data_IF_202696304880
#
_entry.id   IF_202696304880
#
_cell.length_a   1.000
_cell.length_b   1.000
_cell.length_c   1.000
_cell.angle_alpha   90.00
_cell.angle_beta   90.00
_cell.angle_gamma   90.00
#
_symmetry.space_group_name_H-M   'P 1'
#
loop_
_entity.id
_entity.type
_entity.pdbx_description
1 polymer ?
#
# COMPACT_ATOMS: atom_id res chain seq x y z
N UNK A 1 0.68 -7.65 -8.40
CA UNK A 1 2.17 -7.07 -8.20
C UNK A 1 1.95 -7.04 -6.56
N UNK A 2 3.83 -7.06 -6.14
CA UNK A 2 3.94 -6.60 -4.92
C UNK A 2 3.64 -4.87 -4.82
N UNK A 3 3.63 -4.59 -3.99
CA UNK A 3 2.55 -3.26 -3.36
C UNK A 3 3.54 -2.97 -2.10
N UNK A 4 3.99 -1.44 -2.25
CA UNK A 4 4.86 -0.85 -1.30
C UNK A 4 5.62 -0.06 -2.46
N UNK A 5 5.73 -0.10 -3.61
CA UNK A 5 6.14 0.84 -4.48
C UNK A 5 5.83 0.44 -5.86
N UNK A 6 5.05 1.82 -6.61
CA UNK A 6 4.66 1.64 -7.87
C UNK A 6 5.21 2.14 -8.95
N UNK A 7 6.64 1.44 -8.85
CA UNK A 7 7.40 1.54 -10.00
C UNK A 7 7.04 2.11 -11.59
N UNK A 8 7.61 2.76 -12.58
CA UNK A 8 7.45 2.81 -13.84
C UNK A 8 7.85 1.93 -14.37
N UNK A 9 6.97 0.52 -14.37
CA UNK A 9 6.80 -0.23 -15.81
C UNK A 9 6.38 0.09 -17.06
N UNK A 10 7.62 -0.10 -18.22
CA UNK A 10 7.27 0.47 -19.62
C UNK A 10 6.43 -1.17 -19.92
N UNK A 11 5.33 -1.36 -20.07
CA UNK A 11 4.53 -2.41 -20.72
C UNK A 11 4.88 -2.75 -21.90
N UNK A 12 5.29 -3.63 -22.32
CA UNK A 12 4.91 -4.83 -23.32
C UNK A 12 4.22 -5.22 -23.62
N UNK A 13 3.06 -5.45 -24.52
CA UNK A 13 1.37 -5.13 -25.04
C UNK A 13 1.47 -7.11 -25.19
N UNK A 14 0.38 -7.52 -25.48
CA UNK A 14 -0.01 -8.76 -25.96
C UNK A 14 -1.48 -8.68 -25.72
N UNK A 15 -1.38 -9.99 -27.34
CA UNK A 15 -2.76 -9.46 -27.71
C UNK A 15 -3.95 -11.18 -27.65
N UNK A 16 -4.82 -11.91 -27.62
CA UNK A 16 -6.08 -11.33 -27.76
C UNK A 16 -7.59 -12.14 -27.86
N UNK A 17 -8.61 -11.75 -27.67
CA UNK A 17 -10.13 -12.61 -27.73
C UNK A 17 -10.07 -13.88 -27.28
N UNK A 18 -11.26 -14.33 -27.48
CA UNK A 18 -12.70 -14.17 -27.74
C UNK A 18 -13.97 -15.04 -27.47
N UNK A 19 -15.32 -14.89 -27.44
CA UNK A 19 -16.13 -16.42 -27.57
C UNK A 19 -17.06 -17.15 -25.93
N UNK A 20 -18.01 -17.87 -26.12
CA UNK A 20 -19.12 -17.67 -27.02
C UNK A 20 -20.50 -17.62 -26.55
N UNK A 21 -21.17 -17.16 -26.87
CA UNK A 21 -22.61 -17.28 -26.09
C UNK A 21 -23.56 -18.72 -26.74
N UNK A 22 -24.61 -18.97 -25.39
CA UNK A 22 -25.07 -19.76 -26.01
C UNK A 22 -26.73 -20.01 -24.72
N UNK A 23 -28.68 -19.65 -25.71
CA UNK A 23 -28.73 -19.47 -24.04
C UNK A 23 -29.90 -20.45 -24.63
N UNK A 24 -30.36 -20.56 -23.03
CA UNK A 24 -31.44 -21.59 -22.87
C UNK A 24 -32.37 -21.16 -21.70
N UNK A 25 -33.51 -22.09 -21.67
CA UNK A 25 -34.85 -20.93 -21.18
C UNK A 25 -35.34 -21.14 -19.86
N UNK A 26 -35.89 -20.02 -19.40
CA UNK A 26 -36.40 -19.71 -17.77
C UNK A 26 -37.12 -20.58 -16.54
N UNK A 27 -36.90 -20.83 -15.82
CA UNK A 27 -37.68 -21.16 -14.79
C UNK A 27 -38.04 -19.80 -13.29
N UNK A 28 -38.90 -20.29 -12.86
CA UNK A 28 -39.65 -19.38 -11.73
C UNK A 28 -39.13 -18.81 -10.82
N UNK A 29 -39.04 -17.47 -10.40
CA UNK A 29 -38.17 -16.65 -9.28
C UNK A 29 -38.29 -17.64 -8.03
N UNK A 30 -37.48 -17.91 -7.37
CA UNK A 30 -37.29 -17.75 -5.98
C UNK A 30 -36.22 -16.21 -5.61
N UNK A 31 -36.67 -15.56 -4.39
CA UNK A 31 -36.20 -14.28 -4.01
C UNK A 31 -35.16 -14.75 -3.42
N UNK A 32 -34.04 -14.87 -4.36
CA UNK A 32 -32.53 -14.52 -3.69
C UNK A 32 -31.76 -13.22 -3.28
N UNK A 33 -31.77 -13.24 -2.11
CA UNK A 33 -31.00 -11.72 -1.64
C UNK A 33 -29.84 -11.55 -2.51
N UNK A 34 -29.97 -9.98 -2.88
CA UNK A 34 -29.02 -9.76 -4.01
C UNK A 34 -27.81 -9.61 -3.24
N UNK A 35 -26.85 -10.51 -3.24
CA UNK A 35 -25.22 -10.41 -2.92
C UNK A 35 -24.90 -10.89 -4.49
N UNK A 36 -24.70 -9.55 -5.24
CA UNK A 36 -23.89 -9.58 -6.18
C UNK A 36 -22.24 -9.88 -6.09
N UNK A 37 -21.85 -10.91 -6.57
CA UNK A 37 -20.81 -10.54 -6.69
C UNK A 37 -19.85 -9.48 -7.25
N UNK A 38 -19.15 -9.08 -6.61
CA UNK A 38 -17.92 -8.18 -6.94
C UNK A 38 -17.74 -7.86 -8.53
N UNK A 39 -18.27 -6.70 -8.94
CA UNK A 39 -17.92 -6.74 -10.55
C UNK A 39 -16.23 -6.68 -10.79
N UNK A 40 -15.79 -8.40 -12.07
CA UNK A 40 -14.46 -7.50 -12.42
C UNK A 40 -13.74 -6.61 -12.41
N UNK A 41 -12.95 -6.21 -11.86
CA UNK A 41 -12.22 -4.85 -11.42
C UNK A 41 -12.38 -3.87 -10.22
N UNK A 42 -13.55 -4.74 -9.18
CA UNK A 42 -13.79 -3.90 -8.37
C UNK A 42 -12.63 -3.85 -7.30
N UNK A 43 -13.02 -2.96 -6.80
CA UNK A 43 -12.31 -2.40 -5.22
C UNK A 43 -12.82 -2.89 -4.20
N UNK A 44 -12.76 -3.35 -2.86
CA UNK A 44 -13.35 -4.41 -1.45
C UNK A 44 -12.14 -3.46 -0.83
N UNK A 45 -13.20 -2.70 0.14
CA UNK A 45 -12.36 -2.01 1.68
C UNK A 45 -13.14 -2.80 2.56
N UNK A 46 -12.45 -3.40 3.60
CA UNK A 46 -13.08 -3.82 4.53
C UNK A 46 -12.00 -2.97 6.42
N UNK A 47 -13.11 -3.11 7.41
CA UNK A 47 -12.07 -2.82 8.55
C UNK A 47 -12.28 -1.47 9.30
N UNK A 48 -11.49 -1.21 10.35
CA UNK A 48 -11.21 0.13 10.83
C UNK A 48 -13.23 -0.24 11.32
N UNK A 49 -13.44 1.61 11.56
CA UNK A 49 -14.74 1.87 11.71
C UNK A 49 -15.86 2.48 10.77
N UNK A 50 -14.57 3.33 9.70
CA UNK A 50 -15.34 3.75 8.72
C UNK A 50 -15.58 5.34 9.26
N UNK A 51 -14.81 5.97 10.43
CA UNK A 51 -15.45 7.04 10.97
C UNK A 51 -15.56 8.18 10.48
N UNK A 52 -14.53 8.58 9.06
CA UNK A 52 -14.01 9.55 8.23
C UNK A 52 -14.60 9.04 6.93
N UNK A 53 -15.10 8.04 6.36
CA UNK A 53 -15.40 7.19 5.50
C UNK A 53 -14.98 7.05 4.23
N UNK A 54 -13.26 6.35 5.23
CA UNK A 54 -12.24 6.36 4.67
C UNK A 54 -12.22 4.59 4.15
N UNK A 55 -13.38 3.63 4.37
CA UNK A 55 -13.68 2.54 3.40
C UNK A 55 -14.65 2.64 2.63
N UNK A 56 -15.00 4.05 2.48
CA UNK A 56 -16.35 4.45 1.71
C UNK A 56 -16.11 4.26 -0.02
N UNK A 57 -15.43 3.35 -0.81
CA UNK A 57 -15.09 3.72 -1.95
C UNK A 57 -16.08 4.34 -2.77
N UNK A 58 -15.59 5.49 -3.37
CA UNK A 58 -17.18 5.84 -3.96
C UNK A 58 -16.93 5.17 -6.05
N UNK A 59 -18.37 5.32 -6.07
CA UNK A 59 -18.45 4.86 -7.69
C UNK A 59 -17.56 4.86 -8.95
N UNK A 60 -16.98 6.16 -8.81
CA UNK A 60 -16.34 6.65 -9.48
C UNK A 60 -14.86 5.84 -9.79
N UNK A 61 -14.36 5.01 -8.32
CA UNK A 61 -12.93 4.47 -8.09
C UNK A 61 -13.56 2.56 -7.72
N UNK A 62 -14.81 2.57 -8.19
CA UNK A 62 -15.66 0.69 -8.00
C UNK A 62 -14.68 -0.18 -9.28
N UNK A 63 -14.52 0.85 -10.70
CA UNK A 63 -13.61 -0.11 -11.24
C UNK A 63 -12.46 0.77 -12.41
N UNK A 64 -12.27 0.07 -12.95
CA UNK A 64 -10.63 0.59 -13.77
C UNK A 64 -9.55 1.32 -13.10
N UNK A 65 -9.07 0.97 -11.54
CA UNK A 65 -8.47 1.41 -10.66
C UNK A 65 -7.31 0.69 -10.80
N UNK A 66 -5.85 1.07 -11.10
CA UNK A 66 -4.77 0.45 -11.11
C UNK A 66 -3.58 0.65 -9.98
N UNK A 67 -4.24 1.63 -9.15
CA UNK A 67 -3.38 1.29 -7.51
C UNK A 67 -4.58 2.22 -6.63
N UNK A 68 -4.37 1.70 -5.39
CA UNK A 68 -5.00 2.32 -4.34
C UNK A 68 -4.24 2.76 -3.29
N UNK A 69 -4.55 3.48 -2.56
CA UNK A 69 -3.18 4.24 -1.43
C UNK A 69 -4.47 4.66 -0.15
N UNK A 70 -4.33 3.94 0.93
CA UNK A 70 -5.09 4.11 2.19
C UNK A 70 -4.11 5.07 3.72
N UNK A 71 -5.04 6.52 3.46
CA UNK A 71 -4.68 7.30 4.85
C UNK A 71 -5.43 6.94 5.77
N UNK A 72 -5.01 7.67 6.82
CA UNK A 72 -6.08 7.50 8.20
C UNK A 72 -7.08 8.25 7.73
N UNK A 73 -7.57 9.27 7.35
CA UNK A 73 -8.57 9.84 7.20
C UNK A 73 -9.17 10.07 5.56
N UNK A 74 -8.78 9.37 4.85
CA UNK A 74 -9.02 9.35 3.79
C UNK A 74 -8.36 8.16 2.90
N UNK A 75 -9.18 8.01 1.80
CA UNK A 75 -8.18 7.03 0.46
C UNK A 75 -8.54 7.92 -1.07
N UNK A 76 -7.27 7.23 -1.51
CA UNK A 76 -6.81 8.03 -3.09
C UNK A 76 -7.07 6.31 -3.95
N UNK A 77 -7.39 6.86 -4.76
CA UNK A 77 -7.12 5.36 -6.07
C UNK A 77 -6.19 6.41 -7.23
N UNK A 78 -5.96 5.77 -7.94
CA UNK A 78 -5.00 5.98 -9.48
C UNK A 78 -5.90 5.49 -10.48
N UNK A 79 -6.81 5.88 -11.39
CA UNK A 79 -7.50 5.61 -12.48
C UNK A 79 -6.96 6.27 -13.28
N UNK A 80 -6.26 5.47 -14.71
CA UNK A 80 -6.02 5.85 -16.17
C UNK A 80 -4.82 7.34 -15.84
N UNK A 81 -4.11 7.25 -14.82
CA UNK A 81 -3.39 8.03 -14.90
C UNK A 81 -3.87 9.62 -13.93
N UNK A 82 -5.21 9.32 -13.90
CA UNK A 82 -5.47 10.53 -12.93
C UNK A 82 -6.48 9.86 -11.31
N UNK A 83 -5.34 10.87 -10.38
CA UNK A 83 -5.98 10.29 -9.03
C UNK A 83 -7.26 10.66 -8.62
N UNK A 84 -8.10 10.06 -7.64
CA UNK A 84 -9.53 10.28 -7.45
C UNK A 84 -9.13 10.22 -5.62
N UNK A 85 -10.00 10.46 -4.65
CA UNK A 85 -9.91 10.31 -3.58
C UNK A 85 -11.23 10.43 -2.59
N UNK A 86 -11.46 9.90 -1.37
CA UNK A 86 -12.66 10.25 -0.98
C UNK A 86 -12.46 10.17 0.80
N UNK A 87 -13.36 10.16 1.91
CA UNK A 87 -13.03 10.31 3.31
C UNK A 87 -13.52 11.77 3.10
N UNK A 88 -12.46 12.03 4.54
CA UNK A 88 -12.61 13.44 5.15
C UNK A 88 -11.40 14.41 3.92
N UNK A 89 -11.48 15.71 4.19
CA UNK A 89 -10.66 17.00 3.72
C UNK A 89 -9.77 18.09 4.81
N UNK A 90 -10.09 17.23 6.01
CA UNK A 90 -9.63 18.40 7.25
C UNK A 90 -8.45 19.10 6.76
N UNK A 91 -7.51 18.97 6.55
CA UNK A 91 -5.87 19.23 6.15
C UNK A 91 -5.84 19.76 4.50
N UNK A 92 -6.80 19.69 4.29
CA UNK A 92 -6.91 19.58 2.23
C UNK A 92 -6.16 18.61 1.75
N UNK A 93 -5.63 17.23 2.00
CA UNK A 93 -5.29 16.04 1.65
C UNK A 93 -6.61 15.51 0.26
N UNK A 94 -7.64 16.27 0.32
CA UNK A 94 -8.29 15.80 -0.68
C UNK A 94 -8.22 16.47 -1.57
N UNK A 95 -7.80 17.86 -1.45
CA UNK A 95 -7.84 19.04 -2.59
C UNK A 95 -6.95 18.77 -3.57
N UNK A 96 -7.11 18.14 -4.72
CA UNK A 96 -6.14 17.39 -5.83
C UNK A 96 -5.50 18.69 -6.32
N UNK A 97 -3.86 18.87 -6.34
CA UNK A 97 -3.71 19.75 -6.91
C UNK A 97 -3.99 19.42 -8.46
N UNK A 98 -3.68 20.24 -10.04
CA UNK A 98 -3.93 20.37 -10.91
C UNK A 98 -2.91 19.29 -11.70
N UNK A 99 -1.72 19.38 -11.15
CA UNK A 99 -0.87 18.12 -11.91
C UNK A 99 -0.77 16.91 -11.60
N UNK A 100 -2.28 16.37 -10.39
CA UNK A 100 -2.70 14.95 -10.65
C UNK A 100 -3.93 14.42 -11.12
N UNK A 101 -4.48 15.38 -12.13
CA UNK A 101 -5.56 15.06 -12.95
C UNK A 101 -5.27 14.59 -14.29
N UNK A 102 -4.18 13.73 -14.14
CA UNK A 102 -3.26 12.77 -15.49
C UNK A 102 -2.13 13.05 -15.60
N UNK A 103 -1.95 11.69 -16.04
CA UNK A 103 -0.79 11.36 -16.34
C UNK A 103 -0.01 10.96 -14.78
N UNK A 104 -0.46 10.84 -13.70
CA UNK A 104 0.12 10.07 -12.41
C UNK A 104 0.70 8.71 -13.10
N UNK A 105 1.84 8.70 -12.22
CA UNK A 105 2.51 6.90 -12.05
C UNK A 105 2.34 6.28 -10.92
N UNK A 106 2.22 7.16 -9.64
CA UNK A 106 1.86 6.42 -8.37
C UNK A 106 1.21 7.02 -7.65
N UNK A 107 0.62 6.95 -6.53
CA UNK A 107 -0.23 7.35 -5.30
C UNK A 107 0.72 6.49 -4.19
N UNK A 108 0.56 7.41 -3.12
CA UNK A 108 1.08 7.00 -1.63
C UNK A 108 0.05 8.19 -0.83
N UNK A 109 -0.34 6.97 0.68
CA UNK A 109 -1.02 8.00 1.85
C UNK A 109 -0.28 8.01 2.65
N UNK A 110 -0.57 9.17 3.63
CA UNK A 110 -0.18 9.29 5.09
C UNK A 110 -1.16 9.52 5.86
N UNK A 111 -1.21 9.49 7.46
CA UNK A 111 -2.40 10.05 8.02
C UNK A 111 -2.89 11.19 7.82
N UNK A 112 -2.59 12.26 7.18
CA UNK A 112 -3.07 13.50 6.87
C UNK A 112 -3.03 14.25 5.89
N UNK A 113 -1.26 13.59 4.89
CA UNK A 113 -0.75 14.02 3.90
C UNK A 113 -1.34 12.96 2.74
N UNK A 114 -0.68 13.47 1.75
CA UNK A 114 -0.83 12.44 0.00
C UNK A 114 -0.03 12.75 -1.17
N UNK A 115 0.47 11.82 -1.80
CA UNK A 115 1.70 11.80 -2.62
C UNK A 115 1.28 11.63 -3.85
N UNK A 116 2.21 11.95 -4.72
CA UNK A 116 1.48 11.23 -6.29
C UNK A 116 3.07 11.13 -6.86
N UNK A 117 3.45 10.58 -7.56
CA UNK A 117 4.49 10.38 -8.78
C UNK A 117 4.25 10.66 -10.26
N UNK A 118 4.70 11.62 -10.51
CA UNK A 118 4.23 11.63 -11.83
C UNK A 118 5.56 12.29 -12.99
N UNK A 119 6.33 11.60 -14.07
CA UNK A 119 7.48 11.94 -14.57
C UNK A 119 8.63 12.39 -13.94
N UNK A 120 9.14 11.27 -12.85
CA UNK A 120 10.06 11.31 -11.67
C UNK A 120 9.78 12.73 -10.85
N UNK A 121 8.78 13.73 -10.91
CA UNK A 121 8.80 14.88 -10.18
C UNK A 121 7.83 13.89 -8.60
N UNK A 122 7.71 14.16 -7.66
CA UNK A 122 6.70 14.06 -6.32
C UNK A 122 5.70 15.17 -6.42
N UNK A 123 4.63 14.76 -6.35
CA UNK A 123 3.59 16.27 -6.01
C UNK A 123 2.90 15.35 -4.59
N UNK A 124 3.02 16.19 -3.48
CA UNK A 124 2.43 16.21 -1.87
C UNK A 124 1.64 17.54 -1.71
N UNK A 125 0.32 17.45 -1.00
CA UNK A 125 -0.84 17.81 -0.46
C UNK A 125 -1.50 17.10 0.69
N UNK A 126 -2.16 18.27 1.39
CA UNK A 126 -2.26 18.13 2.44
C UNK A 126 -1.84 18.50 3.62
N UNK A 127 -1.51 18.24 4.93
CA UNK A 127 -0.80 18.57 6.51
C UNK A 127 0.44 18.57 5.79
N UNK A 128 1.10 19.87 6.42
CA UNK A 128 2.24 19.93 6.70
C UNK A 128 2.97 20.36 7.94
N UNK A 129 2.26 19.83 9.07
CA UNK A 129 2.99 20.43 9.91
C UNK A 129 4.40 20.12 10.57
N UNK A 130 4.59 19.10 10.22
CA UNK A 130 5.93 18.61 10.09
C UNK A 130 6.68 18.28 9.07
N UNK A 131 6.39 19.03 7.70
CA UNK A 131 7.36 19.31 6.36
C UNK A 131 7.08 18.32 5.76
N UNK A 132 6.04 17.16 5.48
CA UNK A 132 5.59 16.26 4.70
C UNK A 132 5.28 16.39 3.21
N UNK A 133 4.49 17.62 3.62
CA UNK A 133 4.02 18.00 1.57
C UNK A 133 5.11 18.91 1.28
N UNK A 134 5.92 19.57 2.76
CA UNK A 134 7.55 20.56 1.62
C UNK A 134 8.69 19.69 0.57
N UNK A 135 7.98 19.14 -0.61
CA UNK A 135 8.88 18.36 -1.20
C UNK A 135 9.74 19.03 -1.80
N UNK A 136 11.74 18.16 -1.36
CA UNK A 136 12.65 18.86 -1.71
C UNK A 136 13.13 18.83 -2.82
N UNK A 137 13.59 19.98 -3.12
CA UNK A 137 14.42 20.08 -4.77
C UNK A 137 15.04 19.19 -5.45
N UNK A 138 15.70 17.91 -4.39
CA UNK A 138 16.04 16.72 -5.00
C UNK A 138 15.40 15.57 -5.77
N UNK A 139 13.97 15.91 -4.67
CA UNK A 139 12.20 14.80 -5.25
C UNK A 139 11.59 15.55 -6.22
N UNK A 140 11.84 16.58 -7.19
CA UNK A 140 11.62 16.95 -7.94
C UNK A 140 11.89 17.08 -9.58
N UNK A 141 12.49 15.78 -9.63
CA UNK A 141 12.54 15.30 -10.71
C UNK A 141 14.00 13.53 -10.69
N UNK A 142 13.35 12.87 -11.12
CA UNK A 142 13.93 11.47 -11.53
C UNK A 142 13.58 10.07 -10.36
N UNK A 143 12.86 10.42 -9.42
CA UNK A 143 12.28 9.71 -8.43
C UNK A 143 11.93 8.60 -9.18
N UNK A 144 12.26 7.17 -8.80
CA UNK A 144 11.73 6.17 -9.27
C UNK A 144 10.38 5.51 -8.34
N UNK A 145 10.27 5.88 -7.44
CA UNK A 145 8.96 5.12 -6.42
C UNK A 145 8.71 5.99 -5.62
N UNK A 146 7.51 6.11 -4.88
CA UNK A 146 7.42 6.92 -3.82
C UNK A 146 6.63 5.91 -2.04
N UNK A 147 6.99 6.14 -1.24
CA UNK A 147 5.83 6.44 -0.14
C UNK A 147 5.87 6.86 0.88
N UNK A 148 4.39 6.64 1.98
CA UNK A 148 4.22 7.57 2.77
C UNK A 148 4.31 6.71 4.46
N UNK A 149 4.38 7.01 5.47
CA UNK A 149 4.58 6.79 6.66
C UNK A 149 3.29 7.87 7.20
N UNK A 150 3.27 7.99 8.53
CA UNK A 150 1.87 8.80 9.07
C UNK A 150 2.28 10.12 8.66
N UNK A 151 3.57 10.62 8.95
CA UNK A 151 3.99 11.94 9.50
C UNK A 151 5.67 12.00 8.21
N UNK A 152 5.39 11.05 7.69
CA UNK A 152 6.80 11.41 6.58
C UNK A 152 6.50 10.85 5.51
N UNK A 153 7.74 11.27 4.68
CA UNK A 153 6.99 11.35 3.04
C UNK A 153 8.85 10.37 2.16
N UNK A 154 8.64 9.56 1.45
CA UNK A 154 9.79 8.64 1.32
C UNK A 154 9.35 8.57 -0.17
N UNK A 155 11.21 8.90 -0.90
CA UNK A 155 11.04 8.69 -2.36
C UNK A 155 12.77 8.13 -2.58
N UNK A 156 12.35 7.23 -3.72
CA UNK A 156 13.67 6.60 -4.38
C UNK A 156 13.85 7.18 -5.68
N UNK A 157 15.33 7.58 -5.94
CA UNK A 157 16.22 8.14 -6.65
C UNK A 157 17.33 7.42 -7.30
N UNK A 158 17.35 6.78 -8.13
CA UNK A 158 18.72 5.92 -8.43
C UNK A 158 19.54 5.32 -7.61
N UNK A 159 18.48 4.64 -6.83
CA UNK A 159 18.67 3.75 -5.64
C UNK A 159 19.30 4.11 -3.96
N UNK A 160 19.24 5.93 -4.11
CA UNK A 160 18.96 6.73 -2.68
C UNK A 160 17.90 7.04 -2.35
N UNK A 161 17.56 6.64 -1.43
CA UNK A 161 16.05 7.31 -0.46
C UNK A 161 16.29 8.42 0.09
N UNK A 162 15.40 9.54 -0.45
CA UNK A 162 15.23 10.57 0.43
C UNK A 162 13.87 10.53 1.25
N UNK A 163 14.09 11.42 2.18
CA UNK A 163 13.13 11.04 3.42
C UNK A 163 12.92 12.94 3.62
N UNK A 164 11.37 13.37 3.43
CA UNK A 164 11.02 14.66 4.38
C UNK A 164 10.04 14.45 5.02
N UNK A 165 9.29 15.44 5.93
CA UNK A 165 8.81 15.25 7.04
C UNK A 165 9.15 14.75 8.29
N UNK A 166 8.60 14.71 9.33
CA UNK A 166 8.30 13.49 10.22
C UNK A 166 8.47 14.16 12.02
N UNK A 167 7.50 14.01 12.00
CA UNK A 167 7.07 14.11 13.73
C UNK A 167 8.50 13.14 14.52
N UNK A 168 9.31 12.40 13.93
CA UNK A 168 10.24 12.25 15.16
C UNK A 168 11.52 12.00 14.03
N UNK A 169 12.20 12.92 14.10
CA UNK A 169 13.67 12.85 13.44
C UNK A 169 14.84 11.34 13.28
N UNK A 170 14.17 10.42 14.01
CA UNK A 170 14.79 8.80 13.87
C UNK A 170 14.69 8.47 12.57
N UNK A 171 12.93 8.58 11.78
CA UNK A 171 12.11 8.31 11.46
C UNK A 171 12.73 8.56 10.00
N UNK A 172 12.94 10.32 9.55
CA UNK A 172 13.52 11.00 8.54
C UNK A 172 14.97 10.96 8.21
N UNK A 173 15.92 10.30 9.76
CA UNK A 173 17.38 10.16 9.34
C UNK A 173 17.62 9.57 8.65
N UNK A 174 17.61 9.12 6.83
CA UNK A 174 18.47 8.17 6.20
C UNK A 174 19.67 7.35 6.77
N UNK A 175 19.70 6.53 6.91
CA UNK A 175 21.30 5.66 7.29
C UNK A 175 22.08 5.54 6.04
N UNK A 176 23.28 5.33 6.14
CA UNK A 176 24.01 5.84 5.13
C UNK A 176 24.18 4.56 4.14
N UNK A 177 23.66 3.52 4.73
CA UNK A 177 23.41 2.58 3.82
C UNK A 177 22.24 2.59 2.82
N UNK A 178 20.94 3.07 3.01
CA UNK A 178 20.06 3.32 2.57
C UNK A 178 20.21 4.69 1.15
N UNK A 179 21.51 5.59 1.47
CA UNK A 179 21.67 6.05 0.46
C UNK A 179 22.31 5.64 -0.80
N UNK A 180 22.11 4.47 -1.16
CA UNK A 180 22.31 3.80 -2.94
C UNK A 180 21.71 2.37 -3.00
N UNK A 181 21.90 2.02 -3.99
CA UNK A 181 21.24 0.22 -4.31
C UNK A 181 20.10 -0.26 -3.73
N UNK A 182 19.13 0.76 -3.05
CA UNK A 182 17.57 0.32 -2.45
C UNK A 182 17.34 0.46 -3.98
N UNK A 183 16.49 -0.91 -3.69
CA UNK A 183 15.19 -1.15 -4.53
C UNK A 183 13.70 -0.92 -4.76
N UNK A 184 13.63 -1.63 -2.67
CA UNK A 184 12.16 -1.27 -2.44
C UNK A 184 12.13 -0.35 -0.85
N UNK A 185 11.00 0.13 -1.24
CA UNK A 185 10.63 1.20 0.63
C UNK A 185 9.35 1.42 1.05
N UNK A 186 9.26 1.23 2.42
CA UNK A 186 7.96 1.18 3.17
C UNK A 186 8.06 2.52 4.11
N UNK A 187 6.86 3.65 4.40
CA UNK A 187 7.19 3.79 5.66
C UNK A 187 6.06 3.35 6.87
N UNK A 188 6.31 3.40 8.05
CA UNK A 188 5.49 3.03 9.02
C UNK A 188 4.94 3.96 9.91
N UNK A 189 4.21 4.22 10.79
CA UNK A 189 3.97 5.44 12.03
C UNK A 189 5.26 6.27 12.57
N UNK A 190 6.34 5.41 13.07
CA UNK A 190 7.61 5.75 13.84
C UNK A 190 8.74 4.97 12.93
N UNK A 191 8.47 4.61 11.99
CA UNK A 191 9.39 3.74 11.58
C UNK A 191 9.62 4.00 9.50
N UNK A 192 10.70 3.73 9.13
CA UNK A 192 10.63 3.48 7.76
C UNK A 192 11.74 2.28 7.03
N UNK A 193 11.43 1.72 6.21
CA UNK A 193 12.12 0.67 5.95
C UNK A 193 12.68 0.35 4.56
N UNK A 194 13.58 -0.14 3.71
CA UNK A 194 13.93 -0.35 2.55
C UNK A 194 14.73 -1.94 2.29
N UNK A 195 14.45 -1.87 1.12
CA UNK A 195 15.24 -3.61 0.97
C UNK A 195 16.79 -3.19 0.02
N UNK A 196 17.50 -3.01 0.24
CA UNK A 196 18.78 -3.14 -0.56
C UNK A 196 20.03 -4.65 -0.60
N UNK A 197 19.94 -5.06 -1.89
CA UNK A 197 20.98 -6.10 -1.92
C UNK A 197 20.28 -7.19 -1.85
N UNK A 198 18.46 -7.40 -1.27
CA UNK A 198 18.08 -8.61 -1.00
C UNK A 198 18.02 -8.51 1.05
N UNK A 199 18.24 -7.80 1.23
CA UNK A 199 18.10 -7.33 2.64
C UNK A 199 17.67 -6.20 3.04
N UNK A 200 16.62 -6.72 4.16
CA UNK A 200 15.72 -5.61 4.96
C UNK A 200 16.52 -4.90 5.79
N UNK A 201 16.71 -3.33 5.47
CA UNK A 201 16.99 -1.70 6.74
C UNK A 201 15.77 -1.54 7.16
N UNK A 202 16.22 -1.29 7.92
CA UNK A 202 15.33 -0.64 8.90
C UNK A 202 15.51 0.46 9.85
N UNK A 203 14.97 1.61 9.90
CA UNK A 203 14.99 2.79 11.10
C UNK A 203 14.17 3.47 11.64
N UNK A 204 13.90 4.44 12.77
CA UNK A 204 13.40 4.79 13.09
C UNK A 204 13.27 4.54 15.10
N UNK A 205 11.79 4.30 15.03
CA UNK A 205 11.62 3.62 17.02
C UNK A 205 11.94 2.38 16.72
N UNK A 206 12.64 1.41 17.89
CA UNK A 206 12.94 0.89 18.23
C UNK A 206 11.99 0.10 19.54
N UNK A 207 11.10 0.82 20.11
CA UNK A 207 10.59 0.58 21.45
C UNK A 207 9.99 -0.97 21.76
N UNK A 208 9.43 -1.67 20.19
CA UNK A 208 9.34 -2.92 20.38
C UNK A 208 9.99 -4.10 19.53
N UNK A 209 11.06 -3.19 19.24
CA UNK A 209 12.14 -4.19 18.33
C UNK A 209 12.07 -4.43 16.89
N UNK A 210 11.00 -3.14 16.44
CA UNK A 210 10.46 -3.14 14.65
C UNK A 210 11.59 -2.57 13.90
N UNK A 211 12.49 -2.43 14.20
CA UNK A 211 13.91 -1.94 13.34
C UNK A 211 14.89 -2.96 13.68
N UNK A 212 15.12 -3.68 14.67
CA UNK A 212 15.61 -4.75 14.61
C UNK A 212 15.91 -6.11 13.75
N UNK A 213 15.82 -6.10 12.50
CA UNK A 213 16.14 -6.72 11.41
C UNK A 213 16.22 -8.38 11.93
N UNK A 214 15.65 -8.93 11.65
CA UNK A 214 16.15 -10.41 12.14
C UNK A 214 17.02 -11.28 11.13
N UNK A 215 17.79 -12.07 11.47
CA UNK A 215 18.72 -12.56 10.54
C UNK A 215 18.19 -13.09 9.29
N UNK A 216 16.60 -13.83 9.34
CA UNK A 216 16.40 -14.33 7.87
C UNK A 216 15.88 -13.08 7.09
N UNK A 217 15.75 -11.86 7.55
CA UNK A 217 15.48 -11.09 6.17
C UNK A 217 16.73 -10.08 6.26
N UNK A 218 17.86 -10.82 6.54
CA UNK A 218 19.16 -10.30 5.75
C UNK A 218 19.85 -10.61 4.50
N UNK A 219 19.04 -11.42 3.75
CA UNK A 219 19.01 -11.86 2.20
C UNK A 219 18.08 -12.17 2.02
N UNK A 220 17.47 -12.12 0.47
CA UNK A 220 16.69 -12.74 -0.29
C UNK A 220 15.64 -11.87 -0.13
N UNK A 221 15.11 -10.94 0.81
CA UNK A 221 14.01 -9.83 0.54
C UNK A 221 13.44 -9.37 -0.89
N UNK A 222 12.62 -9.56 -0.87
CA UNK A 222 11.78 -9.04 -2.14
C UNK A 222 10.76 -7.79 -1.91
N UNK A 223 10.67 -7.74 -0.76
CA UNK A 223 9.49 -6.63 -0.37
C UNK A 223 9.33 -5.96 0.75
N UNK A 224 8.77 -4.95 1.34
CA UNK A 224 8.64 -5.09 2.82
C UNK A 224 7.98 -4.09 3.26
N UNK A 225 7.00 -4.18 4.33
CA UNK A 225 5.56 -3.41 4.96
C UNK A 225 5.78 -2.93 6.15
N UNK A 226 5.45 -2.01 6.39
CA UNK A 226 5.90 -1.25 8.18
C UNK A 226 4.21 -0.89 8.79
N UNK A 227 3.96 -1.44 9.82
CA UNK A 227 3.36 -1.40 10.57
C UNK A 227 3.76 0.23 11.25
N UNK A 228 2.77 0.42 12.92
CA UNK A 228 3.15 1.21 13.86
C UNK A 228 4.30 0.35 14.50
N UNK A 229 4.46 -0.21 15.02
CA UNK A 229 5.12 -0.89 15.69
C UNK A 229 5.80 -2.17 15.42
N UNK A 230 4.88 -2.89 14.50
CA UNK A 230 5.73 -4.31 13.72
C UNK A 230 6.13 -3.96 12.47
N UNK A 231 6.94 -5.00 11.63
CA UNK A 231 7.68 -4.86 10.51
C UNK A 231 7.48 -6.40 9.89
N UNK A 232 7.26 -6.10 8.48
CA UNK A 232 7.07 -6.91 7.45
C UNK A 232 7.87 -7.60 6.28
N UNK A 233 8.92 -8.48 6.11
CA UNK A 233 9.53 -8.85 4.95
C UNK A 233 8.96 -10.02 4.05
N UNK A 234 8.65 -9.85 3.01
CA UNK A 234 8.56 -10.80 1.66
C UNK A 234 9.75 -11.49 1.29
N UNK A 235 9.92 -12.34 1.37
CA UNK A 235 11.23 -13.19 0.87
C UNK A 235 10.75 -14.71 -0.08
N UNK A 236 11.33 -15.00 -1.00
CA UNK A 236 10.81 -15.93 -1.90
C UNK A 236 9.68 -16.80 -1.24
N UNK A 237 8.56 -15.88 -1.04
CA UNK A 237 7.41 -16.26 -0.65
C UNK A 237 6.67 -16.25 0.02
N UNK A 238 8.17 -16.34 1.05
CA UNK A 238 7.74 -16.42 2.67
C UNK A 238 7.13 -15.08 3.07
N UNK A 239 6.06 -14.97 3.96
CA UNK A 239 6.25 -13.79 5.19
C UNK A 239 7.24 -13.76 6.37
N UNK A 240 8.00 -13.21 6.74
CA UNK A 240 8.95 -12.66 7.77
C UNK A 240 8.35 -11.87 8.44
N UNK A 241 7.71 -11.81 10.06
CA UNK A 241 7.38 -10.76 10.99
C UNK A 241 8.37 -10.00 12.01
N UNK A 242 8.41 -9.31 12.23
CA UNK A 242 8.85 -8.88 13.52
C UNK A 242 8.47 -7.53 14.37
N UNK A 243 8.65 -7.04 15.28
CA UNK A 243 8.45 -6.12 16.41
C UNK A 243 6.86 -6.64 17.17
N UNK A 244 6.07 -5.45 17.94
CA UNK A 244 4.85 -6.08 18.54
C UNK A 244 4.18 -7.43 18.50
N UNK A 245 4.05 -7.71 19.25
CA UNK A 245 3.18 -9.00 19.01
C UNK A 245 1.76 -9.02 19.77
N UNK A 246 1.47 -8.28 21.30
CA UNK A 246 0.82 -7.93 21.84
C UNK A 246 -0.70 -8.35 21.38
N UNK A 247 -1.01 -8.18 19.95
CA UNK A 247 -2.25 -8.08 18.70
C UNK A 247 -2.10 -9.05 18.22
N UNK A 248 -0.71 -10.12 18.10
CA UNK A 248 -0.67 -11.29 17.14
C UNK A 248 0.17 -10.61 16.07
N UNK A 249 0.42 -9.01 15.71
CA UNK A 249 0.25 -8.50 14.20
C UNK A 249 1.92 -9.40 13.83
N UNK A 250 2.88 -10.32 14.32
CA UNK A 250 4.09 -10.83 14.05
C UNK A 250 3.73 -12.36 13.94
N UNK A 251 2.49 -12.83 14.51
CA UNK A 251 1.94 -13.99 14.57
C UNK A 251 2.00 -14.88 13.29
N UNK A 252 2.42 -15.06 12.17
CA UNK A 252 2.27 -15.20 10.81
C UNK A 252 1.70 -16.58 10.60
N UNK A 253 0.00 -16.50 9.80
CA UNK A 253 -0.52 -17.88 9.62
C UNK A 253 0.60 -18.56 8.64
N UNK A 254 0.14 -19.72 8.88
CA UNK A 254 0.85 -21.02 8.09
C UNK A 254 0.56 -20.74 6.51
N UNK A 255 -0.67 -20.32 6.09
CA UNK A 255 -0.69 -19.98 4.84
C UNK A 255 0.02 -19.10 4.33
N UNK A 256 0.44 -18.02 5.12
CA UNK A 256 1.62 -16.90 4.39
C UNK A 256 2.76 -17.20 4.55
N UNK A 257 3.22 -18.76 4.76
CA UNK A 257 4.98 -18.86 4.99
C UNK A 257 5.49 -19.68 3.67
N UNK A 258 4.56 -19.14 2.72
CA UNK A 258 4.91 -19.55 1.27
C UNK A 258 4.07 -19.42 0.05
N UNK A 259 4.69 -19.20 -1.06
CA UNK A 259 3.89 -18.50 -1.94
C UNK A 259 2.94 -17.33 -2.02
N UNK A 260 3.63 -16.60 -0.93
CA UNK A 260 2.73 -15.08 -1.43
C UNK A 260 3.64 -14.42 -2.37
N UNK A 261 2.43 -13.09 -2.63
CA UNK A 261 2.97 -12.73 -3.86
C UNK A 261 3.17 -10.97 -3.70
N UNK A 262 2.61 -11.14 -3.03
CA UNK A 262 2.48 -9.39 -1.85
C UNK A 262 2.02 -9.12 -0.68
N UNK A 263 2.91 -8.41 0.40
CA UNK A 263 2.24 -8.12 1.41
C UNK A 263 2.00 -6.54 1.44
N UNK A 264 1.20 -6.28 2.76
CA UNK A 264 0.95 -4.93 3.29
C UNK A 264 0.75 -4.66 5.05
N UNK A 265 0.65 -3.71 5.52
CA UNK A 265 0.55 -3.35 6.72
C UNK A 265 -0.17 -2.27 6.69
N UNK A 266 -1.29 -2.22 7.76
CA UNK A 266 -2.04 -1.28 8.45
C UNK A 266 -0.99 -0.85 9.75
N UNK A 267 -1.54 -0.44 11.11
CA UNK A 267 -0.85 0.15 12.25
C UNK A 267 -0.93 -1.36 12.84
N UNK A 268 -1.77 -1.62 12.93
CA UNK A 268 -1.74 -2.87 13.92
C UNK A 268 -2.32 -4.19 13.41
N UNK A 269 -1.91 -4.22 11.96
CA UNK A 269 -2.27 -5.96 11.44
C UNK A 269 -1.75 -5.75 10.15
N UNK A 270 -1.46 -6.90 9.76
CA UNK A 270 -0.61 -7.31 8.45
C UNK A 270 -1.89 -7.89 7.31
N UNK A 271 -1.34 -7.91 6.24
CA UNK A 271 -2.37 -8.68 5.08
C UNK A 271 -1.30 -9.21 4.06
N UNK A 272 -1.49 -10.38 3.34
CA UNK A 272 -0.66 -11.14 2.54
C UNK A 272 -1.57 -11.87 1.44
N UNK A 273 -0.89 -11.53 0.26
CA UNK A 273 -1.76 -11.83 -1.61
C UNK A 273 -1.18 -13.39 -1.39
N UNK A 274 -1.87 -14.26 -1.77
CA UNK A 274 -1.65 -15.52 -2.49
C UNK A 274 -2.68 -16.16 -3.19
N UNK A 275 -2.26 -16.60 -4.59
CA UNK A 275 -3.43 -17.03 -6.02
C UNK A 275 -4.13 -16.21 -5.45
N UNK A 276 -4.38 -15.09 -5.10
CA UNK A 276 -5.87 -14.23 -5.46
C UNK A 276 -6.28 -14.14 -4.59
N UNK A 277 -6.29 -15.03 -3.40
CA UNK A 277 -6.58 -14.77 -1.85
C UNK A 277 -6.19 -14.13 -0.90
N UNK A 278 -6.38 -12.84 -0.29
CA UNK A 278 -6.24 -12.50 0.91
C UNK A 278 -6.41 -13.19 2.21
N UNK A 279 -5.06 -12.89 2.76
CA UNK A 279 -4.61 -13.33 4.34
C UNK A 279 -4.78 -12.35 4.98
N UNK A 280 -5.16 -12.27 6.22
CA UNK A 280 -4.87 -11.24 7.23
C UNK A 280 -5.06 -11.51 8.22
N UNK A 281 -4.12 -10.57 9.36
CA UNK A 281 -3.64 -10.77 10.71
C UNK A 281 -3.09 -9.52 11.86
N UNK A 282 -3.33 -10.17 13.15
CA UNK A 282 -2.95 -8.81 13.93
C UNK A 282 -4.31 -8.28 14.41
N UNK A 283 -4.62 -7.75 15.29
CA UNK A 283 -5.61 -7.06 16.06
C UNK A 283 -7.00 -7.73 15.74
N UNK A 284 -6.98 -9.04 15.47
CA UNK A 284 -8.61 -10.01 15.50
C UNK A 284 -8.90 -9.84 13.96
N UNK A 285 -8.32 -8.47 12.65
CA UNK A 285 -7.68 -8.84 11.45
C UNK A 285 -8.28 -10.01 10.81
N UNK A 286 -9.67 -10.11 10.17
CA UNK A 286 -9.81 -11.48 9.28
C UNK A 286 -10.11 -11.33 7.95
N UNK A 287 -9.91 -12.14 6.74
CA UNK A 287 -10.39 -11.33 5.69
C UNK A 287 -11.49 -12.20 4.66
N UNK A 288 -12.38 -11.15 4.49
CA UNK A 288 -13.70 -11.33 4.27
C UNK A 288 -13.84 -12.60 2.94
N UNK A 289 -15.17 -12.79 2.97
CA UNK A 289 -15.25 -14.16 1.88
C UNK A 289 -14.86 -13.47 0.59
N UNK A 290 -15.23 -11.99 0.73
CA UNK A 290 -15.29 -11.74 -1.00
C UNK A 290 -13.87 -11.05 -1.56
N UNK A 291 -12.85 -11.31 -0.71
CA UNK A 291 -11.55 -11.24 -0.60
C UNK A 291 -10.71 -12.57 -0.75
N UNK A 292 -11.55 -13.65 -1.08
CA UNK A 292 -10.57 -15.28 -0.94
C UNK A 292 -10.48 -15.33 -2.40
N UNK A 293 -10.83 -14.75 -3.41
CA UNK A 293 -10.36 -14.97 -4.80
C UNK A 293 -10.10 -14.01 -5.88
N UNK A 294 -9.49 -14.21 -6.39
CA UNK A 294 -9.72 -13.05 -7.85
C UNK A 294 -9.06 -11.59 -7.25
N UNK A 295 -8.42 -11.60 -6.25
CA UNK A 295 -7.47 -10.56 -6.03
C UNK A 295 -6.29 -10.27 -6.71
N UNK A 296 -5.78 -9.05 -7.22
CA UNK A 296 -4.60 -8.73 -7.96
C UNK A 296 -3.44 -7.99 -7.32
N UNK A 297 -4.20 -6.90 -6.35
CA UNK A 297 -3.72 -5.94 -5.21
C UNK A 297 -4.28 -5.39 -4.27
N UNK A 298 -3.52 -5.77 -3.00
CA UNK A 298 -3.69 -5.40 -1.75
C UNK A 298 -3.00 -4.17 -1.27
N UNK A 299 -3.43 -3.28 -0.22
CA UNK A 299 -3.24 -1.82 0.25
C UNK A 299 -3.76 -1.68 1.98
N UNK A 300 -2.88 -1.42 2.68
CA UNK A 300 -3.32 -1.65 3.81
C UNK A 300 -3.15 -0.15 4.51
N UNK A 301 -4.53 0.47 4.53
CA UNK A 301 -4.07 1.90 5.64
C UNK A 301 -4.12 1.57 6.85
N UNK A 302 -4.12 2.58 7.84
CA UNK A 302 -3.80 2.31 9.07
C UNK A 302 -5.01 1.67 9.58
N UNK A 303 -6.32 1.62 9.72
CA UNK A 303 -7.45 1.10 10.08
C UNK A 303 -8.01 0.19 8.87
N UNK A 304 -7.97 0.94 7.07
CA UNK A 304 -8.65 0.12 6.64
C UNK A 304 -8.11 -0.84 5.74
N UNK A 305 -8.28 -1.86 5.33
CA UNK A 305 -7.41 -2.61 3.98
C UNK A 305 -8.59 -2.53 2.94
N UNK A 306 -7.67 -2.66 2.24
CA UNK A 306 -8.01 -2.69 0.18
C UNK A 306 -7.98 -3.81 -0.41
N UNK A 307 -8.81 -4.47 -1.23
CA UNK A 307 -8.32 -4.87 -2.17
C UNK A 307 -8.72 -4.95 -3.68
N UNK A 308 -7.85 -5.07 -4.84
CA UNK A 308 -8.26 -5.32 -6.16
C UNK A 308 -8.56 -6.30 -6.68
N UNK A 309 -9.83 -6.19 -7.24
CA UNK A 309 -10.14 -7.67 -7.96
C UNK A 309 -10.54 -7.35 -9.46
N UNK A 310 -9.30 -8.46 -9.86
CA UNK A 310 -9.51 -8.41 -11.39
C UNK A 310 -10.50 -9.09 -12.58
#
# INVERSE_FOLDING_TARGET
MPNGIVRRRRFGAAFVMSGLLSVLPAAPAMAAESSAAPAAGSVVAWGGYNDWGEATVPAEAQSGVDAIAGGYHHGLALKDGRVLGWGTNLDGQLTMPAGTLAGVDAIAAGNSHSLALKDGEVIAWGSDEYGQSTVPAEARSGVDAIAAGAWVSLALKDGKVIAFGSHNPAQSTVPAEALSGVTELAGGVYTALAVKDGRALAWGSDYFGATTVPAAAQSGVDDVAAGIFHSLALKDGEVIAWGDNRQGQTTVPADARSGVTAISAGEWYSLALKNGKVIAWGSGRTAPTTVQSGVTAIEGGPNTAYALKG
#
